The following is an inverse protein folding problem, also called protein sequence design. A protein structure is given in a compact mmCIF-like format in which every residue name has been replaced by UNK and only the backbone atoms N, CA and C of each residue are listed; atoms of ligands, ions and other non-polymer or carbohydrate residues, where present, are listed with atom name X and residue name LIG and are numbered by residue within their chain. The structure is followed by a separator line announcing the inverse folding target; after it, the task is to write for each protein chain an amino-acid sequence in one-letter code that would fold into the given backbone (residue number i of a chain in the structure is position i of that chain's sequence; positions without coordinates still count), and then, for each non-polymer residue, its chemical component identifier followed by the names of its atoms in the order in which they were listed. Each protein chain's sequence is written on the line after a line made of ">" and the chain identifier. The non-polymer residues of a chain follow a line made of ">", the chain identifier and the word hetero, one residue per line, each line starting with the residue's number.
data_IF_530341597232
#
_entry.id   IF_530341597232
#
_cell.length_a   1.000
_cell.length_b   1.000
_cell.length_c   1.000
_cell.angle_alpha   90.00
_cell.angle_beta   90.00
_cell.angle_gamma   90.00
#
_symmetry.space_group_name_H-M   'P 1'
#
loop_
_entity.id
_entity.type
_entity.pdbx_description
1 polymer ?
#
# COMPACT_ATOMS: atom_id res chain seq x y z
N UNK A 1 -8.19 -4.27 -14.21
CA UNK A 1 -7.39 -2.43 -14.44
C UNK A 1 -7.39 -1.95 -15.49
N UNK A 2 -7.30 -0.61 -15.35
CA UNK A 2 -7.40 0.46 -16.52
C UNK A 2 -6.27 0.02 -17.45
N UNK A 3 -4.96 0.05 -17.04
CA UNK A 3 -3.74 -0.12 -17.80
C UNK A 3 -2.49 -1.55 -17.48
N UNK A 4 -3.67 -2.43 -18.22
CA UNK A 4 -3.06 -4.13 -17.99
C UNK A 4 -1.48 -4.15 -18.74
N UNK A 5 -1.26 -2.95 -19.66
CA UNK A 5 -0.40 -2.96 -20.00
C UNK A 5 1.00 -2.72 -19.09
N UNK A 6 0.60 -2.40 -17.66
CA UNK A 6 1.54 -1.62 -16.77
C UNK A 6 1.56 -2.75 -15.21
N UNK A 7 0.82 -3.83 -15.35
CA UNK A 7 0.34 -4.66 -14.59
C UNK A 7 1.65 -5.64 -14.81
N UNK A 8 1.79 -5.88 -13.34
CA UNK A 8 3.54 -7.01 -12.98
C UNK A 8 2.64 -8.15 -12.02
N UNK A 9 2.85 -9.23 -12.69
CA UNK A 9 2.80 -10.30 -11.63
C UNK A 9 4.04 -11.05 -12.01
N UNK A 10 5.26 -10.87 -12.25
CA UNK A 10 6.42 -11.04 -11.57
C UNK A 10 6.60 -10.64 -10.33
N UNK A 11 6.39 -12.27 -9.31
CA UNK A 11 6.20 -12.26 -7.48
C UNK A 11 7.70 -12.21 -7.12
N UNK A 12 8.79 -11.99 -7.68
CA UNK A 12 10.24 -12.07 -7.21
C UNK A 12 10.51 -10.08 -7.51
N UNK A 13 9.76 -9.40 -8.38
CA UNK A 13 9.76 -8.11 -8.22
C UNK A 13 9.07 -8.14 -7.13
N UNK A 14 7.98 -7.90 -7.34
CA UNK A 14 6.89 -7.66 -6.20
C UNK A 14 7.55 -7.62 -4.53
N UNK A 15 8.31 -9.34 -4.08
CA UNK A 15 8.73 -9.28 -2.66
C UNK A 15 9.75 -8.40 -3.02
N UNK A 16 10.85 -8.43 -3.92
CA UNK A 16 11.71 -7.13 -3.87
C UNK A 16 11.44 -6.06 -3.44
N UNK A 17 10.59 -5.51 -3.76
CA UNK A 17 9.66 -4.16 -3.37
C UNK A 17 9.10 -4.01 -2.20
N UNK A 18 8.97 -5.13 -1.64
CA UNK A 18 8.23 -5.36 -0.41
C UNK A 18 9.11 -5.52 0.80
N UNK A 19 10.25 -6.34 0.55
CA UNK A 19 11.50 -6.38 1.08
C UNK A 19 12.10 -4.82 1.13
N UNK A 20 12.34 -3.79 0.34
CA UNK A 20 12.82 -2.46 0.25
C UNK A 20 12.59 -1.94 1.23
N UNK A 21 11.01 -1.75 0.69
CA UNK A 21 9.83 -0.42 1.17
C UNK A 21 9.59 -0.55 2.67
N UNK A 22 9.74 0.59 3.39
CA UNK A 22 9.35 0.45 5.35
C UNK A 22 7.95 1.04 5.53
N UNK A 23 7.62 1.37 4.53
CA UNK A 23 6.21 2.42 5.03
C UNK A 23 5.33 1.44 4.11
N UNK A 24 3.81 1.56 4.09
CA UNK A 24 2.96 1.01 3.98
C UNK A 24 1.85 1.87 4.52
N UNK A 25 0.86 1.98 3.75
CA UNK A 25 -0.88 2.73 3.80
C UNK A 25 -1.56 1.33 4.09
N UNK A 26 -2.56 1.19 5.03
CA UNK A 26 -3.57 0.82 5.70
C UNK A 26 -4.76 1.55 5.63
N UNK A 27 -5.62 0.82 4.74
CA UNK A 27 -6.97 1.71 5.00
C UNK A 27 -8.17 -0.01 5.53
N UNK A 28 -9.09 0.80 6.39
CA UNK A 28 -9.54 0.16 6.94
C UNK A 28 -11.15 0.92 7.00
N UNK A 29 -12.06 -0.17 7.34
CA UNK A 29 -13.74 0.58 7.27
C UNK A 29 -13.54 0.62 8.76
N UNK A 30 -14.31 1.88 9.45
CA UNK A 30 -15.14 2.27 10.42
C UNK A 30 -16.25 2.70 10.75
N UNK A 31 -16.63 1.42 10.33
CA UNK A 31 -18.36 1.94 10.07
C UNK A 31 -19.08 2.80 9.38
N UNK A 32 -18.66 2.15 8.09
CA UNK A 32 -18.70 3.01 6.83
C UNK A 32 -17.96 3.82 6.20
N UNK A 33 -17.09 4.44 6.88
CA UNK A 33 -16.04 5.42 7.15
C UNK A 33 -14.66 4.85 6.65
N UNK A 34 -14.30 5.55 5.44
CA UNK A 34 -12.68 4.98 4.94
C UNK A 34 -11.63 5.82 6.48
N UNK A 35 -10.98 4.80 6.79
CA UNK A 35 -10.28 5.27 7.73
C UNK A 35 -8.16 4.89 6.87
N UNK A 36 -7.45 5.26 6.63
CA UNK A 36 -6.23 5.30 6.38
C UNK A 36 -5.52 5.87 7.09
N UNK A 37 -4.27 4.86 7.89
CA UNK A 37 -3.09 5.04 8.18
C UNK A 37 -1.30 4.89 7.37
N UNK A 38 -0.66 5.47 7.60
CA UNK A 38 0.76 4.85 7.49
C UNK A 38 1.48 4.20 8.75
N UNK A 39 2.25 2.99 8.34
CA UNK A 39 2.64 2.55 9.28
C UNK A 39 3.80 1.87 8.90
N UNK A 40 4.80 1.77 9.48
CA UNK A 40 5.94 0.55 9.24
C UNK A 40 5.38 -0.72 9.43
N UNK A 41 6.38 -1.56 8.17
CA UNK A 41 6.09 -2.80 7.93
C UNK A 41 7.32 -4.02 7.99
N UNK A 42 7.09 -5.01 7.92
CA UNK A 42 7.63 -5.79 7.93
C UNK A 42 7.41 -6.82 6.63
N UNK A 43 8.53 -7.70 5.87
CA UNK A 43 7.63 -8.54 4.86
C UNK A 43 8.39 -9.57 5.23
N UNK A 44 7.54 -10.99 5.31
CA UNK A 44 8.20 -12.39 5.23
C UNK A 44 7.27 -13.37 4.80
N UNK A 45 7.59 -14.40 4.26
CA UNK A 45 6.64 -15.22 3.43
C UNK A 45 5.52 -15.07 3.42
N UNK A 46 4.71 -14.11 2.27
CA UNK A 46 3.50 -13.41 1.69
C UNK A 46 2.69 -12.80 2.66
N UNK A 47 3.58 -12.20 4.16
CA UNK A 47 3.05 -11.59 5.26
C UNK A 47 3.43 -10.50 5.34
N UNK A 48 2.52 -9.69 5.53
CA UNK A 48 3.19 -7.83 6.09
C UNK A 48 2.87 -7.81 7.63
N UNK A 49 4.01 -7.63 8.69
CA UNK A 49 4.37 -7.75 10.02
C UNK A 49 4.07 -6.32 9.84
N UNK A 50 2.68 -5.54 10.90
CA UNK A 50 2.70 -4.16 11.21
C UNK A 50 3.02 -3.95 12.81
N UNK A 51 3.99 -3.30 12.91
CA UNK A 51 4.03 -3.06 14.58
C UNK A 51 3.08 -1.85 15.10
N UNK A 52 2.68 -1.99 16.36
CA UNK A 52 1.98 -1.16 17.04
C UNK A 52 1.51 -1.06 18.17
N UNK A 53 0.79 -0.62 18.90
CA UNK A 53 0.28 -0.78 20.48
C UNK A 53 -0.97 -1.35 20.29
N UNK A 54 -1.47 -1.70 21.38
CA UNK A 54 -2.56 -2.80 21.46
C UNK A 54 -3.88 -2.47 21.45
N UNK A 55 -4.00 -0.91 21.36
CA UNK A 55 -5.29 -0.59 21.68
C UNK A 55 -5.08 1.22 20.83
N UNK A 56 -6.00 1.92 20.54
CA UNK A 56 -6.36 3.03 19.92
C UNK A 56 -7.26 2.68 18.73
N UNK A 57 -8.03 3.62 18.18
CA UNK A 57 -8.42 3.51 16.74
C UNK A 57 -8.58 2.48 15.56
N UNK A 58 -7.36 2.08 15.45
CA UNK A 58 -6.92 1.46 13.96
C UNK A 58 -7.47 -0.71 15.20
N UNK A 59 -7.06 -0.25 16.25
CA UNK A 59 -7.20 -1.57 16.52
C UNK A 59 -8.75 -2.22 17.52
N UNK A 60 -9.27 -0.38 17.72
CA UNK A 60 -10.87 -0.62 17.74
C UNK A 60 -11.57 -0.95 16.39
N UNK A 61 -11.00 -0.76 15.15
CA UNK A 61 -11.72 -0.88 13.96
C UNK A 61 -11.56 -2.56 13.64
N UNK A 62 -9.98 -2.59 13.70
CA UNK A 62 -9.54 -4.11 13.42
C UNK A 62 -10.21 -5.69 14.03
N UNK A 63 -10.76 -5.08 15.34
CA UNK A 63 -11.59 -6.22 16.70
C UNK A 63 -12.81 -5.92 16.01
N UNK A 64 -13.51 -5.16 15.59
CA UNK A 64 -15.22 -4.94 13.98
C UNK A 64 -14.64 -5.72 13.57
N UNK A 65 -13.84 -5.40 12.49
CA UNK A 65 -13.82 -5.78 11.10
C UNK A 65 -12.24 -5.72 10.74
N UNK A 66 -11.50 -7.08 10.64
CA UNK A 66 -10.10 -7.14 10.57
C UNK A 66 -9.95 -7.55 8.64
N UNK A 67 -10.67 -6.95 8.07
CA UNK A 67 -10.28 -6.73 6.49
C UNK A 67 -9.74 -5.78 6.48
N UNK A 68 -8.83 -5.79 5.73
CA UNK A 68 -8.05 -4.14 5.23
C UNK A 68 -7.58 -4.13 3.95
N UNK A 69 -7.60 -3.26 3.20
CA UNK A 69 -6.80 -2.63 1.81
C UNK A 69 -5.40 -2.58 2.30
N UNK A 70 -4.09 -2.66 1.46
CA UNK A 70 -2.64 -2.16 1.88
C UNK A 70 -2.26 -1.45 1.24
N UNK A 71 -1.67 -0.63 0.84
CA UNK A 71 -0.65 0.07 -0.51
C UNK A 71 0.90 0.40 -0.43
N UNK A 72 1.74 0.24 -1.15
CA UNK A 72 2.87 0.28 -0.85
C UNK A 72 3.87 1.04 -1.91
N UNK A 73 3.74 1.94 -2.19
CA UNK A 73 4.42 2.54 -3.60
C UNK A 73 5.74 2.58 -3.33
N UNK A 74 6.74 2.74 -4.45
CA UNK A 74 8.30 2.93 -4.63
C UNK A 74 8.79 3.45 -5.87
N UNK A 75 10.02 4.09 -6.01
CA UNK A 75 10.83 4.65 -6.93
C UNK A 75 9.87 5.68 -7.32
N UNK A 76 9.03 6.59 -6.88
CA UNK A 76 8.25 7.28 -7.30
C UNK A 76 9.50 9.00 -7.71
N UNK A 77 8.99 9.16 -8.87
CA UNK A 77 9.65 10.12 -9.37
C UNK A 77 9.08 11.17 -10.77
N UNK A 78 8.89 12.05 -10.73
CA UNK A 78 8.75 13.00 -11.33
C UNK A 78 8.85 12.61 -12.64
N UNK A 79 8.14 12.61 -13.45
CA UNK A 79 7.98 13.47 -15.08
C UNK A 79 7.79 14.45 -15.59
N UNK A 80 8.38 15.59 -15.98
CA UNK A 80 7.89 17.05 -16.43
C UNK A 80 7.16 16.90 -17.62
N UNK A 81 6.20 17.49 -17.64
CA UNK A 81 6.12 17.88 -19.53
C UNK A 81 5.67 19.43 -19.65
N UNK A 82 5.83 19.89 -21.16
CA UNK A 82 5.79 21.41 -21.13
C UNK A 82 3.99 21.34 -21.33
N UNK A 83 3.03 20.71 -21.40
CA UNK A 83 1.91 20.88 -21.03
C UNK A 83 1.37 20.62 -19.62
N UNK A 84 0.47 21.32 -18.76
CA UNK A 84 -0.20 20.70 -17.42
C UNK A 84 -0.42 18.89 -17.48
N UNK A 85 -1.38 19.19 -18.43
CA UNK A 85 -2.15 17.27 -18.35
C UNK A 85 -1.21 16.57 -18.82
N UNK A 86 0.31 16.82 -19.35
CA UNK A 86 1.21 15.49 -19.54
C UNK A 86 2.03 15.21 -18.68
N UNK A 87 2.18 16.16 -17.67
CA UNK A 87 2.27 15.82 -16.29
C UNK A 87 2.31 14.21 -16.12
N UNK A 88 3.28 13.26 -15.26
CA UNK A 88 2.87 12.02 -14.93
C UNK A 88 4.19 11.87 -13.84
N UNK A 89 4.57 10.36 -13.21
CA UNK A 89 4.98 10.08 -12.41
C UNK A 89 5.40 8.51 -13.00
N UNK A 90 6.73 8.26 -12.62
CA UNK A 90 7.04 6.51 -12.75
C UNK A 90 6.74 6.50 -10.95
N UNK A 91 6.45 4.97 -11.16
CA UNK A 91 6.47 4.23 -9.34
C UNK A 91 5.95 2.99 -10.04
N UNK A 92 6.58 2.24 -8.60
CA UNK A 92 6.01 0.81 -8.46
C UNK A 92 4.77 0.93 -7.70
N UNK A 93 3.81 0.37 -7.34
CA UNK A 93 2.49 0.11 -6.28
C UNK A 93 2.23 -0.68 -6.50
N UNK A 94 1.76 -1.16 -5.01
CA UNK A 94 1.07 -3.05 -5.09
C UNK A 94 0.22 -2.56 -4.03
N UNK A 95 -0.77 -2.92 -4.43
CA UNK A 95 -2.12 -3.20 -3.58
C UNK A 95 -2.33 -4.60 -3.17
N UNK A 96 -3.08 -4.59 -2.12
CA UNK A 96 -3.42 -6.24 -1.51
C UNK A 96 -4.34 -5.87 -0.35
N UNK A 97 -4.53 -6.93 -0.31
CA UNK A 97 -6.00 -7.18 0.57
C UNK A 97 -5.73 -8.70 1.84
N UNK A 98 -6.01 -8.12 3.11
CA UNK A 98 -5.87 -9.22 3.84
C UNK A 98 -7.01 -8.85 5.38
#
# INVERSE_FOLDING_TARGET
>A
MRRSDKEILDKELIDSILKKELVCRIAMNDDGNPYLVPMIFGYQDNCLFLHSAKEGRKIDILKKNNRICFEVESNVELVPAESACNWSFKYYCIIGYG
#
